data_IF_929815134812
#
_entry.id   IF_929815134812
#
_cell.length_a   1.000
_cell.length_b   1.000
_cell.length_c   1.000
_cell.angle_alpha   90.00
_cell.angle_beta   90.00
_cell.angle_gamma   90.00
#
_symmetry.space_group_name_H-M   'P 1'
#
loop_
_entity.id
_entity.type
_entity.pdbx_description
1 polymer ?
#
# COMPACT_ATOMS: atom_id res chain seq x y z
N UNK A 1 30.20 -19.71 5.54
CA UNK A 1 30.58 -19.00 4.80
C UNK A 1 29.13 -18.08 4.37
N UNK A 2 28.22 -17.36 4.36
CA UNK A 2 26.99 -16.36 4.34
C UNK A 2 27.13 -15.61 3.38
N UNK A 3 26.06 -15.52 2.65
CA UNK A 3 25.78 -14.86 1.23
C UNK A 3 26.22 -13.47 1.84
N UNK A 4 26.62 -12.50 1.18
CA UNK A 4 26.37 -11.16 1.84
C UNK A 4 25.55 -10.75 1.01
N UNK A 5 24.81 -9.73 1.64
CA UNK A 5 23.10 -9.20 0.89
C UNK A 5 23.76 -8.10 0.58
N UNK A 6 23.10 -7.91 -0.88
CA UNK A 6 23.42 -6.67 -1.75
C UNK A 6 22.56 -5.68 -1.48
N UNK A 7 23.25 -4.73 -0.77
CA UNK A 7 22.13 -3.80 -0.69
C UNK A 7 22.66 -2.54 -1.62
N UNK A 8 21.16 -2.28 -2.42
CA UNK A 8 21.50 -1.29 -3.07
C UNK A 8 21.08 0.34 -2.73
N UNK A 9 21.67 1.29 -3.15
CA UNK A 9 20.92 2.51 -3.13
C UNK A 9 20.63 3.15 -3.93
N UNK A 10 19.01 3.19 -4.32
CA UNK A 10 18.57 3.72 -5.24
C UNK A 10 18.56 5.38 -5.13
N UNK A 11 19.07 5.94 -6.20
CA UNK A 11 19.43 7.31 -6.23
C UNK A 11 18.53 7.91 -7.36
N UNK A 12 17.56 7.45 -7.58
CA UNK A 12 16.35 7.57 -8.53
C UNK A 12 15.16 7.64 -7.79
N UNK A 13 13.95 8.53 -8.01
CA UNK A 13 13.17 8.22 -7.41
C UNK A 13 12.48 7.17 -7.71
N UNK A 14 11.45 6.27 -7.03
CA UNK A 14 10.80 5.34 -7.70
C UNK A 14 9.74 5.52 -8.82
N UNK A 15 9.03 6.45 -8.87
CA UNK A 15 8.47 7.53 -10.24
C UNK A 15 8.93 7.10 -11.26
N UNK A 16 9.95 7.76 -11.31
CA UNK A 16 11.51 7.70 -12.76
C UNK A 16 11.64 6.26 -13.18
N UNK A 17 11.88 5.21 -12.19
CA UNK A 17 12.64 3.92 -12.26
C UNK A 17 11.07 3.47 -13.34
N UNK A 18 9.37 3.36 -12.18
CA UNK A 18 8.62 2.90 -13.22
C UNK A 18 8.26 3.56 -14.45
N UNK A 19 8.13 4.68 -14.78
CA UNK A 19 8.01 5.16 -15.81
C UNK A 19 9.11 4.82 -17.30
N UNK A 20 10.28 4.90 -16.87
CA UNK A 20 11.38 4.51 -17.84
C UNK A 20 11.13 3.17 -17.68
N UNK A 21 10.69 2.19 -16.87
CA UNK A 21 10.28 0.88 -16.95
C UNK A 21 9.30 0.35 -18.53
N UNK A 22 8.21 1.40 -17.85
CA UNK A 22 6.94 1.50 -18.90
C UNK A 22 7.26 2.06 -20.22
N UNK A 23 7.88 2.80 -20.56
CA UNK A 23 8.93 2.86 -22.01
C UNK A 23 9.80 2.19 -22.62
N UNK A 24 10.47 1.48 -21.55
CA UNK A 24 11.62 -0.13 -22.37
C UNK A 24 10.40 -0.86 -22.31
N UNK A 25 9.66 -1.38 -22.08
CA UNK A 25 8.96 -2.13 -21.76
C UNK A 25 7.74 -1.58 -23.40
N UNK A 26 7.19 -1.24 -23.66
CA UNK A 26 6.38 -0.31 -24.41
C UNK A 26 7.51 -0.55 -25.88
N UNK A 27 9.23 -0.17 -25.85
CA UNK A 27 9.06 -0.32 -27.12
C UNK A 27 9.79 -1.34 -27.07
N UNK A 28 10.01 -2.24 -26.19
CA UNK A 28 10.20 -3.65 -26.56
C UNK A 28 8.81 -4.15 -27.08
N UNK A 29 7.80 -4.05 -26.76
CA UNK A 29 6.14 -4.52 -27.12
C UNK A 29 6.13 -4.26 -28.51
N UNK A 30 6.66 -2.94 -29.67
CA UNK A 30 6.28 -2.57 -30.46
C UNK A 30 7.39 -3.09 -31.65
N UNK A 31 8.89 -3.30 -31.55
CA UNK A 31 9.94 -4.54 -31.95
C UNK A 31 8.96 -5.76 -31.87
N UNK A 32 8.27 -6.39 -31.27
CA UNK A 32 7.72 -7.63 -31.49
C UNK A 32 6.08 -7.58 -32.12
N UNK A 33 6.33 -9.11 -33.15
CA UNK A 33 4.82 -9.34 -33.52
C UNK A 33 3.75 -9.46 -32.80
N UNK A 34 2.27 -8.85 -33.26
CA UNK A 34 1.40 -9.82 -32.25
C UNK A 34 1.03 -10.78 -31.85
N UNK A 35 1.31 -11.48 -30.69
CA UNK A 35 1.41 -12.53 -30.36
C UNK A 35 1.23 -12.40 -28.59
N UNK A 36 1.88 -13.78 -27.59
CA UNK A 36 1.63 -13.44 -26.54
C UNK A 36 2.70 -12.83 -26.34
N UNK A 37 4.01 -13.24 -26.92
CA UNK A 37 5.06 -12.78 -26.14
C UNK A 37 4.79 -11.01 -25.96
N UNK A 38 4.29 -10.11 -26.97
CA UNK A 38 3.93 -8.98 -27.03
C UNK A 38 2.94 -8.37 -25.82
N UNK A 39 1.65 -9.14 -25.35
CA UNK A 39 0.80 -9.11 -24.70
C UNK A 39 1.54 -9.15 -23.92
N UNK A 40 2.35 -10.05 -22.87
CA UNK A 40 3.29 -9.85 -21.79
C UNK A 40 3.88 -9.03 -21.49
N UNK A 41 4.54 -8.26 -22.62
CA UNK A 41 5.13 -7.25 -22.59
C UNK A 41 4.01 -6.05 -22.41
N UNK A 42 2.92 -5.74 -23.13
CA UNK A 42 2.32 -5.01 -22.65
C UNK A 42 1.29 -4.91 -20.95
N UNK A 43 1.19 -6.22 -20.76
CA UNK A 43 0.34 -6.35 -19.11
C UNK A 43 1.48 -5.96 -18.29
N UNK A 44 3.03 -6.20 -18.77
CA UNK A 44 4.19 -5.06 -17.80
C UNK A 44 3.85 -3.79 -17.63
N UNK A 45 3.90 -3.30 -18.82
CA UNK A 45 3.47 -1.62 -19.18
C UNK A 45 2.73 -1.51 -17.91
N UNK A 46 1.30 -2.03 -18.39
CA UNK A 46 0.05 -1.80 -17.09
C UNK A 46 0.60 -2.14 -16.22
N UNK A 47 0.65 -2.58 -15.57
CA UNK A 47 1.53 -2.88 -14.36
C UNK A 47 2.41 -1.77 -13.69
N UNK A 48 3.05 -1.28 -14.71
CA UNK A 48 3.99 0.02 -14.35
C UNK A 48 3.42 0.86 -14.44
N UNK A 49 2.72 0.95 -15.18
CA UNK A 49 1.51 2.30 -14.38
C UNK A 49 0.88 2.36 -13.33
N UNK A 50 -0.15 1.05 -13.27
CA UNK A 50 -0.52 0.67 -11.90
C UNK A 50 0.04 1.20 -10.72
N UNK A 51 1.58 0.84 -10.80
CA UNK A 51 2.36 0.90 -9.71
C UNK A 51 2.41 2.37 -9.41
N UNK A 52 2.53 3.47 -10.51
CA UNK A 52 3.07 5.21 -10.55
C UNK A 52 1.61 5.41 -9.85
N UNK A 53 0.56 4.93 -9.96
CA UNK A 53 -0.90 5.49 -9.68
C UNK A 53 -0.72 5.36 -8.23
N UNK A 54 -0.70 3.94 -7.41
CA UNK A 54 -0.46 4.26 -6.26
C UNK A 54 0.63 4.56 -5.61
N UNK A 55 1.93 5.25 -6.32
CA UNK A 55 2.73 6.07 -5.78
C UNK A 55 2.48 7.18 -5.59
N UNK A 56 1.80 7.45 -6.60
CA UNK A 56 1.42 9.02 -6.65
C UNK A 56 0.52 9.45 -5.23
N UNK A 57 -0.41 8.30 -5.19
CA UNK A 57 -1.66 8.33 -4.40
C UNK A 57 -0.66 8.22 -2.56
N UNK A 58 0.09 7.36 -2.37
CA UNK A 58 0.76 6.97 -1.41
C UNK A 58 1.74 8.40 -1.14
N UNK A 59 2.12 9.41 -1.99
CA UNK A 59 2.98 10.51 -1.54
C UNK A 59 1.88 11.53 -1.47
N UNK A 60 0.51 11.56 -2.24
CA UNK A 60 -0.03 12.21 -1.14
C UNK A 60 -0.65 12.55 -0.01
N UNK A 61 -0.82 13.18 0.75
CA UNK A 61 -1.18 13.11 2.20
C UNK A 61 -2.50 12.69 1.71
N UNK A 62 -2.54 11.47 2.24
CA UNK A 62 -3.72 11.54 2.38
C UNK A 62 -4.65 11.89 4.09
N UNK A 63 -5.63 13.18 3.41
CA UNK A 63 -6.05 14.18 4.91
C UNK A 63 -6.12 13.03 5.96
N UNK A 64 -4.97 13.08 7.28
CA UNK A 64 -5.49 12.74 8.28
C UNK A 64 -7.06 12.77 8.87
N UNK A 65 -7.66 11.26 8.27
CA UNK A 65 -8.87 10.78 9.20
C UNK A 65 -8.76 10.80 10.35
N UNK A 66 -7.72 10.52 10.67
CA UNK A 66 -7.18 10.10 12.27
C UNK A 66 -7.35 10.88 12.68
N UNK A 67 -8.10 12.40 12.77
CA UNK A 67 -8.08 12.95 13.47
C UNK A 67 -9.77 12.99 14.52
N UNK A 68 -9.92 12.03 13.82
CA UNK A 68 -12.25 11.57 14.39
C UNK A 68 -12.54 10.41 14.88
N UNK A 69 -10.56 9.73 15.02
CA UNK A 69 -11.69 8.05 15.61
C UNK A 69 -10.61 7.85 17.01
N UNK A 70 -10.62 8.74 17.56
CA UNK A 70 -10.80 8.78 18.98
C UNK A 70 -12.10 9.12 19.60
N UNK A 71 -12.69 8.46 20.02
CA UNK A 71 -13.81 9.40 20.98
C UNK A 71 -13.00 9.39 22.18
N UNK A 72 -12.66 10.71 22.79
CA UNK A 72 -12.26 10.67 24.05
C UNK A 72 -12.69 9.90 25.09
N UNK A 73 -12.04 9.18 25.60
CA UNK A 73 -12.07 8.46 26.68
C UNK A 73 -13.78 8.95 27.57
N UNK A 74 -14.50 7.91 27.96
CA UNK A 74 -16.05 8.55 28.51
C UNK A 74 -14.91 8.47 30.05
N UNK A 75 -15.06 9.76 30.78
CA UNK A 75 -14.65 10.26 31.81
C UNK A 75 -16.02 9.08 32.89
N UNK A 76 -15.67 8.32 33.55
CA UNK A 76 -16.55 7.32 33.69
C UNK A 76 -15.87 6.33 34.51
N UNK A 77 -15.11 5.69 34.26
CA UNK A 77 -14.67 4.28 34.97
C UNK A 77 -14.15 5.11 36.39
N UNK A 78 -15.26 5.63 37.53
CA UNK A 78 -15.30 5.64 38.72
C UNK A 78 -15.22 4.38 38.74
N UNK A 79 -14.53 3.62 39.58
CA UNK A 79 -14.22 2.30 40.06
C UNK A 79 -15.20 2.67 41.80
N UNK A 80 -16.44 2.48 41.25
CA UNK A 80 -16.82 2.38 42.68
C UNK A 80 -16.75 0.88 43.92
N UNK A 81 -16.15 0.93 44.62
CA UNK A 81 -15.67 -0.60 45.24
C UNK A 81 -16.74 -1.03 45.95
N UNK A 82 -18.11 -1.91 45.48
CA UNK A 82 -19.29 -1.99 45.75
C UNK A 82 -20.29 -2.39 45.69
N UNK A 83 -20.25 -2.71 44.07
CA UNK A 83 -20.94 -3.44 43.59
C UNK A 83 -21.48 -5.10 43.71
N UNK A 84 -22.28 -5.54 44.32
CA UNK A 84 -22.76 -7.12 44.33
C UNK A 84 -23.27 -7.11 42.85
N UNK A 85 -23.23 -8.06 42.34
CA UNK A 85 -23.10 -9.33 41.69
C UNK A 85 -24.77 -9.62 41.62
N UNK A 86 -25.80 -8.92 40.97
CA UNK A 86 -27.29 -9.16 40.94
C UNK A 86 -27.56 -10.27 39.72
N UNK A 87 -27.23 -11.91 39.66
CA UNK A 87 -27.61 -12.45 38.56
C UNK A 87 -29.04 -12.25 38.75
N UNK A 88 -29.78 -12.12 37.75
CA UNK A 88 -31.21 -12.06 37.51
C UNK A 88 -31.25 -13.03 36.69
N UNK A 89 -32.15 -14.33 37.58
CA UNK A 89 -32.90 -15.55 36.87
C UNK A 89 -33.82 -15.02 35.86
N UNK A 90 -33.28 -15.73 35.05
CA UNK A 90 -34.98 -15.57 33.91
C UNK A 90 -36.00 -16.71 33.52
N UNK A 91 -36.90 -16.52 34.06
CA UNK A 91 -38.04 -17.99 34.29
C UNK A 91 -39.04 -17.00 32.69
#
# INVERSE_FOLDING_TARGET
MGLKRRRIKQTTSLEDRLAQFAEHMRKRAHAKPIGAEKNELLKKVRNAEQALDIERQLRQPHGSSLGRMYPSEPEGFRSDPGGLLAFKLKQ
#
